data_IF_054355770608
#
_entry.id   IF_054355770608
#
_cell.length_a   1.000
_cell.length_b   1.000
_cell.length_c   1.000
_cell.angle_alpha   90.00
_cell.angle_beta   90.00
_cell.angle_gamma   90.00
#
_symmetry.space_group_name_H-M   'P 1'
#
loop_
_entity.id
_entity.type
_entity.pdbx_description
1 polymer ?
#
# COMPACT_ATOMS: atom_id res chain seq x y z
N UNK A 1 -11.72 17.34 -21.42
CA UNK A 1 -10.58 18.03 -20.30
C UNK A 1 -10.33 17.28 -19.12
N UNK A 2 -10.68 17.66 -18.08
CA UNK A 2 -10.76 17.60 -16.69
C UNK A 2 -10.19 15.99 -16.05
N UNK A 3 -10.73 14.59 -16.93
CA UNK A 3 -10.50 13.55 -16.59
C UNK A 3 -8.77 13.46 -17.40
N UNK A 4 -8.50 14.13 -17.84
CA UNK A 4 -7.10 13.59 -18.93
C UNK A 4 -6.04 14.38 -17.14
N UNK A 5 -6.58 15.55 -16.95
CA UNK A 5 -5.53 16.15 -15.65
C UNK A 5 -5.28 15.19 -14.96
N UNK A 6 -6.52 14.42 -14.76
CA UNK A 6 -6.18 13.38 -13.38
C UNK A 6 -5.66 12.35 -13.72
N UNK A 7 -6.06 11.30 -15.15
CA UNK A 7 -5.22 10.30 -15.13
C UNK A 7 -3.48 10.52 -15.59
N UNK A 8 -3.29 11.76 -16.31
CA UNK A 8 -1.23 12.28 -16.09
C UNK A 8 -0.91 11.98 -14.75
N UNK A 9 -1.25 12.91 -13.64
CA UNK A 9 -0.32 12.19 -12.58
C UNK A 9 -0.60 10.73 -12.00
N UNK A 10 -1.55 10.68 -12.29
CA UNK A 10 -2.05 8.67 -11.90
C UNK A 10 -1.06 7.93 -12.62
N UNK A 11 -1.31 7.65 -14.14
CA UNK A 11 -0.39 7.29 -14.63
C UNK A 11 1.16 7.22 -14.90
N UNK A 12 1.95 8.82 -14.46
CA UNK A 12 2.97 8.76 -13.97
C UNK A 12 3.77 7.85 -12.32
N UNK A 13 2.70 7.61 -11.51
CA UNK A 13 3.05 7.31 -10.52
C UNK A 13 3.01 5.31 -10.59
N UNK A 14 2.28 5.19 -11.45
CA UNK A 14 1.64 3.70 -11.45
C UNK A 14 3.11 3.24 -12.88
N UNK A 15 3.61 3.97 -13.31
CA UNK A 15 4.55 3.48 -14.51
C UNK A 15 6.02 3.71 -13.89
N UNK A 16 5.73 3.98 -12.67
CA UNK A 16 7.27 3.88 -12.10
C UNK A 16 8.08 2.59 -11.52
N UNK A 17 6.87 1.88 -10.87
CA UNK A 17 7.01 0.21 -10.97
C UNK A 17 7.27 -0.48 -12.31
N UNK A 18 6.90 -0.55 -13.19
CA UNK A 18 7.23 -1.23 -14.47
C UNK A 18 8.57 -0.52 -15.34
N UNK A 19 8.82 0.79 -15.45
CA UNK A 19 9.99 1.26 -15.42
C UNK A 19 11.38 0.54 -14.78
N UNK A 20 11.17 0.90 -13.14
CA UNK A 20 11.78 0.18 -12.42
C UNK A 20 12.44 -1.56 -12.50
N UNK A 21 11.44 -1.64 -12.84
CA UNK A 21 11.31 -3.31 -13.13
C UNK A 21 12.06 -3.76 -14.19
N UNK A 22 11.29 -3.18 -15.56
CA UNK A 22 12.22 -3.59 -16.82
C UNK A 22 13.63 -3.06 -16.82
N UNK A 23 13.87 -2.09 -16.56
CA UNK A 23 15.39 -1.32 -16.19
C UNK A 23 16.40 -2.51 -14.95
N UNK A 24 15.63 -3.31 -14.39
CA UNK A 24 16.72 -4.46 -13.58
C UNK A 24 15.83 -5.91 -13.75
N UNK A 25 15.74 -5.89 -15.04
CA UNK A 25 15.28 -7.17 -15.52
C UNK A 25 16.30 -8.13 -15.96
N UNK A 26 16.01 -9.36 -15.69
CA UNK A 26 17.08 -9.95 -16.38
C UNK A 26 16.92 -10.49 -17.79
N UNK A 27 17.82 -10.92 -18.48
CA UNK A 27 17.71 -11.17 -19.64
C UNK A 27 16.39 -11.88 -20.55
N UNK A 28 15.44 -11.25 -21.64
CA UNK A 28 14.69 -12.08 -21.96
C UNK A 28 14.55 -13.58 -22.28
N UNK A 29 15.50 -13.96 -22.36
CA UNK A 29 16.22 -15.66 -22.58
C UNK A 29 16.03 -16.32 -21.54
N UNK A 30 16.31 -15.61 -20.14
CA UNK A 30 16.23 -16.23 -18.82
C UNK A 30 14.72 -16.43 -18.37
N UNK A 31 13.97 -15.00 -18.81
CA UNK A 31 12.57 -15.33 -18.43
C UNK A 31 11.68 -15.97 -18.76
N UNK A 32 12.24 -16.45 -20.60
CA UNK A 32 11.35 -17.55 -21.30
C UNK A 32 12.08 -18.61 -20.66
N UNK A 33 13.14 -19.07 -20.25
CA UNK A 33 13.52 -20.70 -19.98
C UNK A 33 13.40 -21.12 -18.54
N UNK A 34 13.97 -19.83 -17.55
CA UNK A 34 13.85 -20.18 -16.29
C UNK A 34 12.40 -19.77 -15.23
N UNK A 35 11.70 -20.64 -14.96
CA UNK A 35 10.31 -20.44 -14.75
C UNK A 35 10.42 -19.71 -12.95
N UNK A 36 11.58 -20.02 -12.07
CA UNK A 36 11.25 -19.00 -10.67
C UNK A 36 12.19 -17.86 -11.48
N UNK A 37 12.83 -17.70 -12.59
CA UNK A 37 12.98 -16.08 -12.55
C UNK A 37 12.05 -15.63 -13.46
N UNK A 38 11.01 -16.10 -13.74
CA UNK A 38 9.78 -15.72 -13.92
C UNK A 38 8.65 -15.41 -13.11
N UNK A 39 8.60 -16.37 -11.86
CA UNK A 39 7.71 -16.21 -11.25
C UNK A 39 8.01 -15.51 -10.08
N UNK A 40 9.89 -14.56 -9.93
CA UNK A 40 10.35 -13.79 -9.18
C UNK A 40 9.97 -12.46 -9.86
N UNK A 41 10.32 -12.40 -11.18
CA UNK A 41 9.91 -11.01 -11.80
C UNK A 41 8.43 -10.23 -11.60
N UNK A 42 7.70 -11.54 -11.80
CA UNK A 42 6.05 -11.63 -12.04
C UNK A 42 5.68 -10.97 -10.18
N UNK A 43 6.67 -11.71 -9.00
CA UNK A 43 6.02 -11.59 -7.94
C UNK A 43 6.39 -9.54 -7.69
N UNK A 44 8.16 -9.44 -8.06
CA UNK A 44 8.58 -8.34 -8.06
C UNK A 44 7.83 -6.91 -8.99
N UNK A 45 7.08 -7.26 -9.78
CA UNK A 45 6.36 -7.00 -10.44
C UNK A 45 4.99 -6.39 -9.60
N UNK A 46 4.25 -7.40 -9.01
CA UNK A 46 3.16 -7.16 -8.98
C UNK A 46 3.82 -6.45 -7.17
N UNK A 47 4.12 -6.59 -6.45
CA UNK A 47 5.24 -5.61 -5.02
C UNK A 47 5.07 -4.31 -5.65
N UNK A 48 5.97 -3.97 -6.84
CA UNK A 48 5.84 -2.70 -7.25
C UNK A 48 4.64 -1.97 -7.72
N UNK A 49 3.55 -2.57 -8.41
CA UNK A 49 2.50 -1.94 -8.73
C UNK A 49 1.53 -1.49 -7.60
N UNK A 50 1.40 -2.88 -6.65
CA UNK A 50 1.01 -2.79 -5.69
C UNK A 50 1.24 -1.60 -4.70
N UNK A 51 2.22 -1.30 -4.31
CA UNK A 51 2.78 -0.16 -3.63
C UNK A 51 2.65 1.01 -4.13
N UNK A 52 2.52 1.21 -5.54
CA UNK A 52 2.34 2.67 -6.59
C UNK A 52 0.90 2.86 -5.98
N UNK A 53 0.00 2.01 -6.85
CA UNK A 53 -1.61 1.73 -6.29
C UNK A 53 -1.89 1.87 -4.85
N UNK A 54 -1.53 1.41 -4.16
CA UNK A 54 -1.63 1.82 -2.57
C UNK A 54 -1.73 3.18 -1.93
N UNK A 55 -0.05 3.37 -2.70
CA UNK A 55 0.13 5.12 -2.58
C UNK A 55 -1.38 5.86 -2.85
N UNK A 56 -1.97 5.73 -4.53
CA UNK A 56 -2.83 6.48 -5.06
C UNK A 56 -4.04 6.12 -4.25
N UNK A 57 -4.34 5.10 -4.12
CA UNK A 57 -5.42 4.71 -2.71
C UNK A 57 -5.48 5.78 -1.88
N UNK A 58 -4.56 5.55 -1.04
CA UNK A 58 -4.45 6.29 -0.02
C UNK A 58 -4.89 7.81 0.09
N UNK A 59 -4.04 8.46 -1.54
CA UNK A 59 -4.31 9.98 -1.94
C UNK A 59 -5.35 10.35 -1.89
N UNK A 60 -6.18 9.03 -3.11
CA UNK A 60 -7.43 9.19 -2.94
C UNK A 60 -8.85 9.49 -1.84
N UNK A 61 -8.70 8.57 -1.34
CA UNK A 61 -9.39 8.32 0.12
C UNK A 61 -9.27 9.55 0.54
N UNK A 62 -7.88 10.04 1.23
CA UNK A 62 -8.13 11.28 2.20
C UNK A 62 -8.35 12.57 1.63
N UNK A 63 -8.37 12.65 0.04
CA UNK A 63 -9.02 13.84 -0.64
C UNK A 63 -10.26 13.77 -1.57
N UNK A 64 -10.47 12.74 -1.34
CA UNK A 64 -12.39 12.32 -1.87
C UNK A 64 -13.11 13.68 -2.40
N UNK A 65 -13.01 14.38 -1.04
CA UNK A 65 -14.14 15.36 -1.31
C UNK A 65 -13.83 16.25 -1.60
N UNK A 66 -12.77 17.09 -2.02
CA UNK A 66 -12.05 17.77 -2.79
C UNK A 66 -11.61 17.56 -4.55
N UNK A 67 -11.34 15.89 -4.66
CA UNK A 67 -11.32 15.26 -5.40
C UNK A 67 -12.76 15.62 -6.71
N UNK A 68 -13.92 14.90 -5.75
CA UNK A 68 -14.98 14.73 -6.25
C UNK A 68 -15.50 16.07 -6.82
N UNK A 69 -15.16 17.30 -5.89
CA UNK A 69 -15.95 18.47 -6.31
C UNK A 69 -14.52 19.30 -7.34
N UNK A 70 -13.76 18.88 -7.34
CA UNK A 70 -12.98 19.20 -8.86
C UNK A 70 -13.41 18.28 -9.95
N UNK A 71 -13.21 16.97 -10.15
CA UNK A 71 -13.17 16.11 -11.34
C UNK A 71 -14.65 15.45 -11.44
N UNK A 72 -15.62 15.42 -10.25
CA UNK A 72 -17.09 14.62 -10.53
C UNK A 72 -17.12 13.26 -9.27
N UNK A 73 -18.38 12.81 -9.19
CA UNK A 73 -18.40 11.94 -7.97
C UNK A 73 -17.81 11.01 -9.13
N UNK A 74 -17.67 10.28 -10.32
CA UNK A 74 -16.99 9.17 -10.57
C UNK A 74 -15.92 8.97 -10.28
N UNK A 75 -14.96 9.78 -9.42
CA UNK A 75 -14.10 9.66 -8.87
C UNK A 75 -14.23 8.59 -7.56
N UNK A 76 -15.11 8.31 -7.00
CA UNK A 76 -15.55 6.96 -6.17
C UNK A 76 -15.72 6.34 -6.69
N UNK A 77 -15.77 6.29 -7.81
CA UNK A 77 -16.27 4.48 -8.62
C UNK A 77 -14.77 4.45 -8.96
N UNK A 78 -13.85 4.99 -9.75
CA UNK A 78 -12.61 5.04 -9.69
C UNK A 78 -11.79 4.21 -8.71
N UNK A 79 -11.95 5.08 -7.35
CA UNK A 79 -11.02 4.66 -6.37
C UNK A 79 -11.62 3.39 -5.58
N UNK A 80 -12.99 3.29 -6.37
CA UNK A 80 -13.50 1.77 -5.48
C UNK A 80 -12.58 0.79 -6.78
N UNK A 81 -12.69 1.03 -7.91
CA UNK A 81 -12.62 -0.08 -9.05
C UNK A 81 -10.96 0.06 -9.04
N UNK A 82 -9.90 0.76 -9.23
CA UNK A 82 -8.38 1.01 -8.23
C UNK A 82 -8.11 0.10 -7.24
N UNK A 83 -9.03 0.11 -5.92
CA UNK A 83 -8.83 -0.22 -4.74
C UNK A 83 -9.01 -2.00 -4.93
N UNK A 84 -9.81 -2.72 -5.36
CA UNK A 84 -10.19 -4.00 -5.89
C UNK A 84 -8.64 -4.51 -6.71
N UNK A 85 -8.56 -3.55 -7.69
CA UNK A 85 -7.28 -4.23 -8.54
C UNK A 85 -5.68 -3.91 -7.96
N UNK A 86 -5.95 -2.75 -7.02
CA UNK A 86 -4.76 -3.12 -5.82
C UNK A 86 -4.66 -3.68 -4.93
N UNK A 87 -5.89 -4.77 -4.29
CA UNK A 87 -6.08 -6.01 -3.24
C UNK A 87 -5.47 -6.63 -4.16
N UNK A 88 -6.18 -6.90 -5.71
CA UNK A 88 -5.80 -8.07 -5.90
C UNK A 88 -4.06 -8.45 -6.19
N UNK A 89 -3.33 -7.56 -6.59
CA UNK A 89 -1.70 -7.95 -6.31
C UNK A 89 -1.32 -7.50 -5.51
N UNK A 90 -2.08 -6.98 -4.41
CA UNK A 90 -1.35 -7.68 -2.94
C UNK A 90 -1.57 -8.86 -2.39
N UNK A 91 -3.17 -9.44 -2.87
CA UNK A 91 -2.53 -11.38 -2.83
C UNK A 91 -2.00 -11.66 -3.81
N UNK A 92 -2.17 -11.49 -4.99
CA UNK A 92 -1.02 -12.05 -5.85
C UNK A 92 0.18 -12.23 -5.28
N UNK A 93 1.19 -11.17 -4.78
CA UNK A 93 1.95 -11.02 -4.39
C UNK A 93 3.08 -12.05 -3.76
N UNK A 94 2.21 -12.16 -2.53
CA UNK A 94 2.53 -13.45 -1.50
C UNK A 94 2.19 -15.05 -2.20
N UNK A 95 0.40 -14.85 -3.19
CA UNK A 95 0.58 -16.27 -3.68
C UNK A 95 1.51 -16.78 -4.57
N UNK A 96 2.59 -15.51 -5.73
CA UNK A 96 3.52 -15.78 -6.46
C UNK A 96 5.00 -16.32 -5.79
N UNK A 97 4.88 -15.87 -4.54
CA UNK A 97 6.20 -16.13 -2.88
C UNK A 97 5.78 -17.34 -2.70
N UNK A 98 4.45 -17.69 -2.98
CA UNK A 98 4.47 -19.48 -2.42
C UNK A 98 4.37 -20.52 -3.39
N UNK A 99 3.76 -19.78 -4.68
CA UNK A 99 4.48 -20.64 -5.95
C UNK A 99 5.87 -20.79 -6.14
N UNK A 100 6.81 -19.96 -5.63
CA UNK A 100 8.23 -19.72 -6.19
C UNK A 100 8.89 -20.70 -4.91
N UNK A 101 8.45 -21.12 -3.27
CA UNK A 101 8.79 -21.58 -2.54
C UNK A 101 8.54 -23.08 -3.04
N UNK A 102 6.87 -23.48 -3.21
CA UNK A 102 7.13 -24.69 -4.02
C UNK A 102 7.97 -25.01 -5.34
N UNK A 103 8.01 -24.26 -6.04
CA UNK A 103 8.70 -24.37 -7.30
C UNK A 103 10.21 -24.73 -6.82
N UNK A 104 10.98 -23.91 -5.89
CA UNK A 104 12.01 -23.89 -5.85
C UNK A 104 12.67 -25.13 -4.62
N UNK A 105 12.21 -25.28 -3.52
CA UNK A 105 11.82 -25.98 -2.58
C UNK A 105 10.80 -27.50 -2.41
N UNK A 106 10.16 -27.50 -3.18
CA UNK A 106 9.53 -28.65 -2.75
C UNK A 106 8.22 -28.44 -2.08
N UNK A 107 8.12 -27.25 -0.75
CA UNK A 107 7.47 -27.40 -0.28
C UNK A 107 5.93 -25.98 -0.55
N UNK A 108 4.81 -26.53 -0.64
CA UNK A 108 3.63 -25.77 -0.31
C UNK A 108 3.23 -25.39 0.72
N UNK A 109 3.64 -24.13 1.84
CA UNK A 109 3.40 -23.26 2.76
C UNK A 109 2.66 -22.21 2.57
N UNK A 110 1.58 -22.27 2.72
CA UNK A 110 0.98 -20.69 2.70
C UNK A 110 0.80 -20.21 4.04
N UNK A 111 0.58 -21.11 5.18
CA UNK A 111 0.39 -20.26 6.27
C UNK A 111 1.64 -19.57 6.93
N UNK A 112 2.88 -19.72 6.15
CA UNK A 112 4.02 -19.56 6.68
C UNK A 112 4.17 -18.17 5.91
N UNK A 113 3.41 -17.63 5.02
CA UNK A 113 3.42 -16.95 3.89
C UNK A 113 2.17 -16.09 4.37
N UNK A 114 1.18 -16.14 4.90
CA UNK A 114 0.17 -15.40 5.38
C UNK A 114 -0.12 -15.45 7.20
N UNK A 115 -0.12 -16.54 7.96
CA UNK A 115 -0.04 -16.26 8.82
C UNK A 115 0.89 -16.79 9.67
N UNK A 116 2.14 -16.85 9.80
CA UNK A 116 3.17 -17.51 10.62
C UNK A 116 3.93 -16.07 11.06
N UNK A 117 3.02 -15.35 12.22
CA UNK A 117 3.68 -14.22 13.19
C UNK A 117 4.69 -14.17 13.79
N UNK A 118 5.75 -13.44 13.74
CA UNK A 118 6.67 -12.98 15.08
C UNK A 118 6.71 -12.16 15.94
N UNK A 119 6.32 -12.66 17.17
CA UNK A 119 7.17 -11.72 18.24
C UNK A 119 8.54 -11.06 18.36
N UNK A 120 9.14 -11.93 18.24
CA UNK A 120 10.33 -12.21 18.08
C UNK A 120 11.28 -13.06 17.09
N UNK A 121 11.29 -12.15 16.15
CA UNK A 121 11.81 -12.67 15.17
C UNK A 121 13.22 -13.41 15.05
N UNK A 122 13.53 -14.40 14.62
CA UNK A 122 14.54 -15.47 14.47
C UNK A 122 15.97 -14.61 13.39
N UNK A 123 15.32 -14.01 12.86
CA UNK A 123 16.63 -13.39 11.80
C UNK A 123 15.58 -11.48 11.58
N UNK A 124 16.38 -10.54 10.78
CA UNK A 124 16.01 -9.53 9.90
C UNK A 124 15.22 -9.85 8.76
N UNK A 125 15.36 -10.49 7.73
CA UNK A 125 14.20 -11.35 6.83
C UNK A 125 13.21 -11.53 7.51
N UNK A 126 13.02 -12.02 8.52
CA UNK A 126 11.88 -12.33 9.17
C UNK A 126 10.98 -12.15 9.57
N UNK A 127 11.77 -10.70 9.88
CA UNK A 127 11.23 -9.68 10.69
C UNK A 127 10.88 -8.30 9.96
N UNK A 128 11.22 -8.60 8.52
CA UNK A 128 10.40 -7.85 7.43
C UNK A 128 9.44 -8.64 6.68
N UNK A 129 9.47 -9.68 6.67
CA UNK A 129 8.26 -10.45 5.99
C UNK A 129 6.96 -10.43 7.61
N UNK A 130 7.74 -10.60 8.69
CA UNK A 130 6.55 -10.31 9.78
C UNK A 130 5.72 -9.00 9.31
N UNK A 131 6.66 -7.88 8.93
CA UNK A 131 5.35 -6.61 8.64
C UNK A 131 4.90 -7.09 7.30
N UNK A 132 5.16 -7.61 6.21
CA UNK A 132 4.13 -8.43 5.34
C UNK A 132 2.88 -8.60 5.55
N UNK A 133 3.01 -9.90 6.85
CA UNK A 133 1.98 -10.32 6.81
C UNK A 133 0.93 -9.66 7.68
N UNK A 134 1.35 -8.68 8.48
CA UNK A 134 0.77 -8.18 9.31
C UNK A 134 0.06 -7.04 8.50
N UNK A 135 0.94 -6.51 7.54
CA UNK A 135 -0.03 -5.07 6.61
C UNK A 135 -0.88 -5.93 5.93
N UNK A 136 -0.76 -6.98 5.43
CA UNK A 136 -1.50 -8.02 4.43
C UNK A 136 -3.08 -7.82 5.08
N UNK A 137 -3.08 -8.70 6.48
CA UNK A 137 -4.10 -8.46 7.34
C UNK A 137 -4.51 -7.45 7.62
N UNK A 138 -3.93 -5.85 7.73
CA UNK A 138 -4.67 -4.60 7.98
C UNK A 138 -5.13 -3.94 6.67
N UNK A 139 -4.66 -4.32 5.83
CA UNK A 139 -5.60 -3.73 4.32
C UNK A 139 -6.57 -4.85 4.18
N UNK A 140 -6.27 -5.91 4.54
CA UNK A 140 -7.29 -7.22 4.49
C UNK A 140 -8.95 -6.60 5.42
N UNK A 141 -8.90 -6.10 6.27
CA UNK A 141 -9.60 -5.70 7.44
C UNK A 141 -10.12 -4.30 6.55
N UNK A 142 -9.59 -3.58 6.44
CA UNK A 142 -9.74 -2.35 5.82
C UNK A 142 -10.96 -2.81 4.11
N UNK A 143 -10.14 -3.85 3.52
CA UNK A 143 -11.16 -4.13 2.54
C UNK A 143 -12.56 -4.74 2.40
N UNK A 144 -12.72 -5.44 3.65
CA UNK A 144 -14.02 -6.18 4.17
C UNK A 144 -14.64 -4.78 5.09
N UNK A 145 -13.94 -3.96 5.63
CA UNK A 145 -15.12 -3.01 6.41
C UNK A 145 -15.32 -2.09 4.93
N UNK A 146 -14.77 -2.00 4.01
CA UNK A 146 -15.20 -0.99 2.68
C UNK A 146 -16.37 -1.61 1.63
N UNK A 147 -15.95 -3.17 1.91
CA UNK A 147 -17.17 -3.91 1.21
C UNK A 147 -18.54 -4.14 2.11
N UNK A 148 -18.15 -4.10 3.28
CA UNK A 148 -19.23 -3.79 4.10
C UNK A 148 -19.72 -2.89 5.18
N UNK A 149 -19.54 -2.01 3.74
CA UNK A 149 -19.83 -0.73 4.63
C UNK A 149 -21.32 -0.15 4.89
N UNK A 150 -22.01 -0.88 4.21
CA UNK A 150 -23.76 -0.60 3.77
C UNK A 150 -24.42 -2.08 4.78
N UNK A 151 -23.91 -2.49 5.84
CA UNK A 151 -24.43 -3.00 6.83
C UNK A 151 -24.36 -2.46 8.48
N UNK A 152 -25.69 -2.46 8.76
CA UNK A 152 -25.99 -1.10 9.93
C UNK A 152 -25.03 -1.62 10.73
N UNK A 153 -24.29 -2.32 10.96
CA UNK A 153 -23.75 -1.97 12.28
C UNK A 153 -21.92 -1.59 12.00
N UNK A 154 -21.23 -1.69 10.85
CA UNK A 154 -20.59 -1.21 9.98
C UNK A 154 -20.99 0.24 9.32
N UNK A 155 -21.98 0.87 9.18
CA UNK A 155 -22.08 1.72 8.26
C UNK A 155 -21.65 3.33 9.21
N UNK A 156 -21.41 2.87 10.23
CA UNK A 156 -20.94 3.84 10.75
C UNK A 156 -19.20 4.03 11.38
N UNK A 157 -18.67 2.70 11.53
CA UNK A 157 -17.42 2.53 11.78
C UNK A 157 -16.34 2.10 10.82
N UNK A 158 -17.03 1.69 9.69
CA UNK A 158 -16.57 1.43 8.60
C UNK A 158 -14.70 2.52 8.24
N UNK A 159 -15.02 3.75 8.03
CA UNK A 159 -13.88 4.74 8.43
C UNK A 159 -12.90 4.57 9.50
N UNK A 160 -13.49 3.80 10.71
CA UNK A 160 -12.30 3.42 11.35
C UNK A 160 -11.77 2.54 11.34
N UNK A 161 -11.81 1.14 10.11
CA UNK A 161 -10.89 0.34 9.96
C UNK A 161 -10.68 0.55 8.99
N UNK A 162 -10.85 1.42 7.73
CA UNK A 162 -10.37 2.13 6.94
C UNK A 162 -8.95 2.84 6.87
N UNK A 163 -9.25 3.91 8.07
CA UNK A 163 -7.65 4.02 8.75
C UNK A 163 -6.55 3.42 9.13
N UNK A 164 -6.69 2.08 9.08
CA UNK A 164 -5.37 1.04 8.84
C UNK A 164 -5.11 1.01 7.84
N UNK A 165 -5.20 1.74 7.13
CA UNK A 165 -4.48 1.28 5.42
C UNK A 165 -3.19 2.42 5.44
N UNK A 166 -3.23 3.79 6.33
CA UNK A 166 -2.21 4.51 6.63
C UNK A 166 -1.13 3.78 7.18
N UNK A 167 -1.45 2.95 8.06
CA UNK A 167 -0.69 2.91 8.89
C UNK A 167 0.33 1.04 8.45
N UNK A 168 -1.15 0.14 7.61
CA UNK A 168 -0.65 -0.36 6.59
C UNK A 168 1.03 -0.10 5.69
N UNK A 169 0.54 0.92 4.93
CA UNK A 169 1.34 1.30 3.73
C UNK A 169 2.64 1.76 4.96
N UNK A 170 2.93 2.26 6.04
CA UNK A 170 4.19 2.30 6.48
C UNK A 170 4.87 0.90 7.16
N UNK A 171 4.60 0.17 7.63
CA UNK A 171 4.71 -1.35 7.18
C UNK A 171 5.25 -1.99 6.23
N UNK A 172 4.13 -1.94 5.38
CA UNK A 172 4.51 -2.10 3.64
C UNK A 172 5.91 -1.60 3.58
N UNK A 173 6.33 0.00 3.17
CA UNK A 173 7.82 0.69 3.18
C UNK A 173 8.31 0.11 3.73
N UNK A 174 8.64 -0.44 5.04
CA UNK A 174 9.80 -1.27 5.64
C UNK A 174 9.96 -2.21 5.62
N UNK A 175 8.91 -3.31 4.92
CA UNK A 175 8.86 -4.65 4.79
C UNK A 175 9.57 -4.21 3.39
N UNK A 176 8.83 -3.67 2.07
CA UNK A 176 9.74 -3.23 0.90
C UNK A 176 11.15 -2.51 0.81
N UNK A 177 11.52 -2.10 1.93
CA UNK A 177 13.08 -1.57 2.08
C UNK A 177 13.61 -2.69 2.21
N UNK A 178 13.13 -3.76 3.83
CA UNK A 178 14.18 -4.82 4.52
C UNK A 178 14.52 -6.07 3.15
N UNK A 179 13.36 -6.48 2.42
CA UNK A 179 13.58 -7.35 0.93
C UNK A 179 13.50 -7.06 -0.34
N UNK A 180 12.58 -5.76 -0.14
CA UNK A 180 12.66 -5.11 -2.06
C UNK A 180 14.00 -4.86 -2.45
N UNK A 181 14.19 -5.39 -3.57
CA UNK A 181 15.58 -4.99 -4.10
C UNK A 181 15.22 -4.15 -5.08
N UNK A 182 14.26 -3.93 -6.06
CA UNK A 182 14.02 -2.52 -6.97
C UNK A 182 13.36 -1.35 -6.14
N UNK A 183 13.24 -1.50 -5.02
CA UNK A 183 12.83 -0.53 -4.17
C UNK A 183 13.66 0.78 -3.64
N UNK A 184 15.49 0.12 -4.40
CA UNK A 184 16.82 0.78 -4.07
C UNK A 184 17.35 2.08 -5.77
N UNK A 185 16.30 1.17 -6.24
CA UNK A 185 16.87 1.57 -7.98
C UNK A 185 16.21 2.95 -8.54
N UNK A 186 16.32 3.54 -9.09
CA UNK A 186 15.36 4.92 -9.85
C UNK A 186 14.86 4.29 -10.76
N UNK A 187 13.66 4.39 -11.38
CA UNK A 187 12.99 5.94 -10.51
C UNK A 187 12.15 5.58 -9.27
N UNK A 188 11.96 4.24 -9.11
CA UNK A 188 10.89 3.80 -7.96
C UNK A 188 11.78 4.40 -6.79
N UNK A 189 13.09 4.79 -6.60
CA UNK A 189 13.86 4.65 -4.97
C UNK A 189 13.42 5.98 -4.91
N UNK A 190 13.24 7.29 -5.29
CA UNK A 190 12.90 8.51 -5.77
C UNK A 190 11.22 8.57 -5.29
N UNK A 191 10.21 7.94 -5.69
CA UNK A 191 9.05 8.01 -5.66
C UNK A 191 8.68 6.87 -3.95
N UNK A 192 9.39 6.40 -3.80
CA UNK A 192 9.29 5.40 -2.25
C UNK A 192 9.27 6.72 -1.55
N UNK A 193 10.81 7.38 -1.61
CA UNK A 193 11.04 8.31 -0.74
C UNK A 193 9.09 9.50 -0.41
N UNK A 194 9.39 9.87 -1.69
CA UNK A 194 8.26 11.12 -1.96
C UNK A 194 6.95 10.47 -1.38
N UNK A 195 6.51 9.31 -1.81
CA UNK A 195 5.42 8.83 -1.21
C UNK A 195 4.77 8.51 0.17
N UNK A 196 6.07 8.28 1.05
CA UNK A 196 6.30 7.81 2.47
C UNK A 196 6.13 9.61 3.10
N UNK A 197 7.22 10.11 2.66
CA UNK A 197 7.04 11.71 3.08
C UNK A 197 5.19 12.28 3.10
N UNK A 198 4.84 12.14 2.18
CA UNK A 198 3.00 12.49 1.37
C UNK A 198 2.05 11.89 2.36
N UNK A 199 2.55 10.19 2.68
CA UNK A 199 1.71 10.13 3.55
C UNK A 199 1.72 10.10 5.15
N UNK A 200 3.01 10.37 5.54
CA UNK A 200 3.31 11.18 7.08
C UNK A 200 2.60 12.13 7.28
N UNK A 201 3.00 13.03 5.86
CA UNK A 201 2.49 14.62 6.19
C UNK A 201 0.88 14.56 6.25
N UNK A 202 0.10 13.46 5.29
CA UNK A 202 -1.43 13.51 5.33
C UNK A 202 -1.71 12.96 6.79
N UNK A 203 -0.99 12.03 7.08
CA UNK A 203 -1.18 11.26 8.52
C UNK A 203 -1.35 12.53 9.59
N UNK A 204 0.01 13.39 9.59
CA UNK A 204 -0.40 14.49 10.79
C UNK A 204 -1.13 15.23 10.00
N UNK A 205 -1.45 16.06 9.19
CA UNK A 205 -2.52 16.74 8.82
C UNK A 205 -3.77 16.62 8.99
N UNK A 206 -4.56 15.52 8.83
CA UNK A 206 -5.36 15.14 8.83
C UNK A 206 -6.16 14.71 10.59
N UNK A 207 -5.12 14.34 11.20
CA UNK A 207 -5.60 13.43 12.15
C UNK A 207 -4.99 13.92 13.38
N UNK A 208 -3.58 14.79 13.49
CA UNK A 208 -3.12 15.53 14.56
C UNK A 208 -2.92 16.63 14.78
N UNK A 209 -3.06 17.07 13.69
CA UNK A 209 -3.16 18.74 13.93
C UNK A 209 -4.26 19.54 14.39
N UNK A 210 -5.34 18.88 13.74
CA UNK A 210 -6.77 19.41 14.53
C UNK A 210 -7.18 18.81 15.97
N UNK A 211 -6.65 17.98 16.19
CA UNK A 211 -6.06 17.59 17.99
C UNK A 211 -5.41 18.13 18.33
N UNK A 212 -4.06 18.66 17.93
CA UNK A 212 -2.86 19.34 18.71
C UNK A 212 -3.53 20.91 18.69
N UNK A 213 -4.25 21.46 18.08
CA UNK A 213 -4.49 22.56 17.61
C UNK A 213 -5.44 23.41 18.87
N UNK A 214 -6.40 22.32 18.70
CA UNK A 214 -7.91 22.20 19.85
C UNK A 214 -7.23 22.45 20.97
N UNK A 215 -6.07 21.15 21.37
CA UNK A 215 -5.56 21.38 22.84
C UNK A 215 -5.06 22.74 23.30
N UNK A 216 -3.73 23.41 22.46
CA UNK A 216 -3.52 24.69 22.13
C UNK A 216 -4.36 25.45 22.62
N UNK A 217 -5.26 25.53 22.14
CA UNK A 217 -6.64 27.12 22.18
C UNK A 217 -7.45 26.72 23.43
N UNK A 218 -7.58 25.40 23.98
CA UNK A 218 -8.08 25.43 25.60
C UNK A 218 -6.97 25.93 25.97
N UNK A 219 -5.96 25.43 26.77
CA UNK A 219 -4.68 25.88 27.41
C UNK A 219 -4.65 27.48 27.23
N UNK A 220 -4.87 28.09 26.33
CA UNK A 220 -4.53 29.57 26.29
C UNK A 220 -5.93 30.37 27.14
N UNK A 221 -6.94 29.38 26.96
CA UNK A 221 -8.47 30.12 27.40
C UNK A 221 -8.61 29.87 28.56
N UNK A 222 -7.46 29.00 29.65
CA UNK A 222 -7.38 28.49 30.73
C UNK A 222 -6.52 29.63 31.61
N UNK A 223 -5.65 30.21 30.92
CA UNK A 223 -4.59 31.28 31.32
C UNK A 223 -5.01 32.18 31.15
N UNK A 224 -5.63 32.54 30.35
CA UNK A 224 -6.98 33.86 30.72
C UNK A 224 -7.42 34.10 31.12
N UNK A 225 -8.09 33.13 32.00
CA UNK A 225 -9.08 32.93 32.91
C UNK A 225 -8.28 32.89 34.79
N UNK A 226 -7.34 33.01 35.24
CA UNK A 226 -6.39 33.06 36.23
C UNK A 226 -6.19 34.86 36.02
#
# INVERSE_FOLDING_TARGET
>A
MNKLLFYIPWLIVISVGPITLLRNAPPVSSLSTDQLVLINFLQRGAGLLAFSLLFSQIMLGAYMHKLIDKFGAWIFKFHTTEGAFTYSLILLHPLLFVFFNFKALGKFDPFYVFTDLCVLCQNTTELFYNFGRISFWLVTVAVLAALLRTRPWLRNHWRKFHIFNYFAFLLIAVHARGVGTDVRFVPFVWFYWISITIVVFTIFYKFLYPKISKLFLLNQKSEEAR
#
